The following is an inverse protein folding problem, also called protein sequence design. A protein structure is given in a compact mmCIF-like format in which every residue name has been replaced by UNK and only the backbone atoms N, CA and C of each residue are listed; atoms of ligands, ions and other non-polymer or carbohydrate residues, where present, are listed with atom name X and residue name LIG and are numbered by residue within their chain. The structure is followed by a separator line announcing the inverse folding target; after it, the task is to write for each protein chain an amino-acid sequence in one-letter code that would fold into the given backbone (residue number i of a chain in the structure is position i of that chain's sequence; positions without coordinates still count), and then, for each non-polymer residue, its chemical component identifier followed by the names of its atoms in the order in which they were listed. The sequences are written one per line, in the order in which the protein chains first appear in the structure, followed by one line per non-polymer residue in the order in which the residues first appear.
data_IF_324417507142
#
_entry.id   IF_324417507142
#
_cell.length_a   1.000
_cell.length_b   1.000
_cell.length_c   1.000
_cell.angle_alpha   90.00
_cell.angle_beta   90.00
_cell.angle_gamma   90.00
#
_symmetry.space_group_name_H-M   'P 1'
#
loop_
_entity.id
_entity.type
_entity.pdbx_description
1 polymer ?
#
# COMPACT_ATOMS: atom_id res chain seq x y z
N UNK A 1 2.54 34.32 26.53
CA UNK A 1 3.45 34.10 25.55
C UNK A 1 3.78 32.30 25.59
N UNK A 2 4.36 32.06 26.96
CA UNK A 2 4.94 31.30 27.46
C UNK A 2 3.99 30.16 27.60
N UNK A 3 2.39 29.81 27.97
CA UNK A 3 1.10 29.54 27.83
C UNK A 3 1.35 28.39 26.05
N UNK A 4 1.56 29.59 25.11
CA UNK A 4 1.33 29.30 23.86
C UNK A 4 2.24 28.54 23.27
N UNK A 5 3.93 29.05 24.05
CA UNK A 5 4.58 28.19 23.70
C UNK A 5 4.64 26.94 24.17
N UNK A 6 4.24 26.44 25.45
CA UNK A 6 3.87 25.41 26.42
C UNK A 6 2.93 24.55 25.48
N UNK A 7 1.58 25.39 25.35
CA UNK A 7 0.66 24.45 24.03
C UNK A 7 1.57 23.81 23.30
N UNK A 8 2.23 24.47 22.17
CA UNK A 8 2.58 24.20 20.89
C UNK A 8 3.30 23.22 21.47
N UNK A 9 4.35 23.11 22.21
CA UNK A 9 5.48 21.67 22.55
C UNK A 9 4.88 20.89 22.93
N UNK A 10 3.87 20.58 23.45
CA UNK A 10 2.67 19.48 24.38
C UNK A 10 1.83 18.62 22.76
N UNK A 11 1.85 19.64 21.84
CA UNK A 11 1.20 19.11 20.51
C UNK A 11 2.52 18.61 19.85
N UNK A 12 3.27 18.84 19.94
CA UNK A 12 5.11 18.26 19.09
C UNK A 12 5.06 17.14 20.10
N UNK A 13 5.13 16.92 21.16
CA UNK A 13 5.52 15.68 22.05
C UNK A 13 4.51 14.66 21.83
N UNK A 14 3.06 15.09 21.44
CA UNK A 14 1.86 14.27 21.60
C UNK A 14 1.66 13.64 20.03
N UNK A 15 1.87 14.57 19.02
CA UNK A 15 2.33 13.92 17.58
C UNK A 15 3.17 13.27 17.14
N UNK A 16 4.24 13.18 18.14
CA UNK A 16 5.56 12.67 17.46
C UNK A 16 5.31 11.52 18.53
N UNK A 17 5.04 11.07 19.28
CA UNK A 17 4.52 9.99 20.46
C UNK A 17 3.42 8.87 20.02
N UNK A 18 2.94 9.86 19.34
CA UNK A 18 1.56 8.60 18.60
C UNK A 18 2.16 7.96 17.42
N UNK A 19 2.33 8.54 16.16
CA UNK A 19 3.14 7.56 14.99
C UNK A 19 4.23 6.94 15.44
N UNK A 20 5.25 7.26 16.44
CA UNK A 20 6.25 6.13 16.88
C UNK A 20 5.55 5.01 17.44
N UNK A 21 4.52 5.12 18.42
CA UNK A 21 4.01 4.32 19.51
C UNK A 21 3.25 3.20 18.18
N UNK A 22 2.38 3.79 17.20
CA UNK A 22 1.76 2.55 16.33
C UNK A 22 3.01 1.86 15.53
N UNK A 23 4.26 2.96 15.46
CA UNK A 23 5.44 2.23 14.55
C UNK A 23 6.26 1.17 15.19
N UNK A 24 6.03 1.55 16.24
CA UNK A 24 6.77 0.51 17.96
C UNK A 24 5.82 -0.61 17.68
N UNK A 25 4.57 -0.75 17.80
CA UNK A 25 3.83 -1.69 18.28
C UNK A 25 3.32 -2.44 16.91
N UNK A 26 3.77 -2.21 15.67
CA UNK A 26 3.71 -2.58 14.38
C UNK A 26 5.62 -3.53 13.91
N UNK A 27 6.11 -2.70 14.98
CA UNK A 27 7.87 -3.41 14.85
C UNK A 27 7.60 -4.45 15.54
N UNK A 28 7.19 -4.19 17.03
CA UNK A 28 6.74 -5.31 18.01
C UNK A 28 6.31 -7.01 17.47
N UNK A 29 4.95 -6.44 16.86
CA UNK A 29 4.35 -7.63 15.99
C UNK A 29 5.13 -7.78 15.15
N UNK A 30 6.61 -7.54 14.35
CA UNK A 30 7.25 -8.03 13.15
C UNK A 30 8.62 -8.72 13.84
N UNK A 31 8.69 -8.85 15.24
CA UNK A 31 9.98 -9.37 16.02
C UNK A 31 9.23 -11.07 16.51
N UNK A 32 9.92 -12.04 15.11
CA UNK A 32 9.60 -13.34 15.48
C UNK A 32 10.20 -13.43 16.59
N UNK A 33 9.57 -13.83 18.01
CA UNK A 33 10.00 -14.46 18.70
C UNK A 33 10.58 -15.88 18.81
N UNK A 34 11.79 -15.57 18.93
CA UNK A 34 12.70 -16.82 18.60
C UNK A 34 13.13 -17.03 20.27
N UNK A 35 12.47 -18.54 19.84
CA UNK A 35 13.32 -19.86 21.01
C UNK A 35 13.13 -19.52 22.56
N UNK A 36 12.25 -19.77 23.21
CA UNK A 36 12.53 -20.69 24.22
C UNK A 36 11.41 -22.19 24.47
N UNK A 37 11.92 -23.36 23.90
CA UNK A 37 11.52 -24.26 23.81
C UNK A 37 10.70 -24.69 25.87
N UNK A 38 9.24 -25.37 26.10
CA UNK A 38 9.44 -26.26 26.91
C UNK A 38 8.19 -26.37 25.94
N UNK A 39 8.08 -28.24 26.04
CA UNK A 39 6.74 -29.62 25.40
C UNK A 39 5.48 -29.42 26.31
N UNK A 40 4.34 -29.97 25.58
CA UNK A 40 3.21 -30.45 25.76
C UNK A 40 2.30 -29.99 25.71
N UNK A 41 0.81 -29.39 24.79
CA UNK A 41 0.45 -30.53 24.59
C UNK A 41 -0.99 -30.75 23.47
N UNK A 42 -1.00 -31.70 22.69
CA UNK A 42 -2.38 -32.00 21.59
C UNK A 42 -3.33 -31.13 21.68
N UNK A 43 -3.89 -30.95 20.40
CA UNK A 43 -5.50 -31.03 19.96
C UNK A 43 -5.48 -29.23 19.37
N UNK A 44 -5.47 -28.76 18.33
CA UNK A 44 -6.51 -29.13 16.97
C UNK A 44 -7.94 -28.14 16.76
N UNK A 45 -7.57 -27.15 16.13
CA UNK A 45 -8.19 -27.54 14.28
C UNK A 45 -8.08 -26.51 13.90
N UNK A 46 -6.90 -25.97 12.74
CA UNK A 46 -7.01 -24.57 12.22
C UNK A 46 -6.99 -25.05 10.72
N UNK A 47 -7.91 -25.34 10.09
CA UNK A 47 -7.30 -25.46 8.22
C UNK A 47 -7.95 -24.05 8.39
N UNK A 48 -7.20 -23.37 7.44
CA UNK A 48 -7.01 -21.93 6.67
C UNK A 48 -7.91 -22.22 5.45
N UNK A 49 -8.95 -21.60 4.74
CA UNK A 49 -9.14 -21.52 3.37
C UNK A 49 -7.71 -21.11 2.56
N UNK A 50 -7.18 -22.25 1.43
CA UNK A 50 -6.69 -21.74 0.51
C UNK A 50 -7.59 -22.45 -0.86
N UNK A 51 -8.06 -22.02 -2.44
CA UNK A 51 -8.09 -21.77 -3.20
C UNK A 51 -7.34 -22.84 -3.96
N UNK A 52 -8.48 -23.58 -4.43
CA UNK A 52 -8.13 -24.61 -5.55
C UNK A 52 -8.33 -24.13 -7.35
N UNK A 53 -7.38 -23.66 -7.70
CA UNK A 53 -6.59 -23.20 -9.02
C UNK A 53 -6.20 -24.47 -9.98
N UNK A 54 -6.97 -24.95 -10.97
CA UNK A 54 -6.49 -25.25 -11.92
C UNK A 54 -6.61 -26.96 -11.73
N UNK A 55 -7.31 -27.65 -12.55
CA UNK A 55 -6.62 -28.31 -13.91
C UNK A 55 -5.62 -29.54 -13.56
N UNK A 56 -6.41 -30.89 -13.59
CA UNK A 56 -5.88 -31.95 -14.22
C UNK A 56 -6.75 -32.92 -14.95
N UNK A 57 -6.15 -32.52 -16.32
CA UNK A 57 -7.07 -33.45 -17.00
C UNK A 57 -5.97 -34.85 -17.13
N UNK A 58 -6.12 -36.04 -16.56
CA UNK A 58 -5.41 -37.52 -17.12
C UNK A 58 -6.77 -38.42 -18.52
N UNK A 59 -6.14 -38.52 -19.51
CA UNK A 59 -5.88 -39.29 -20.40
C UNK A 59 -5.01 -40.63 -20.39
N UNK A 60 -5.33 -41.54 -20.52
CA UNK A 60 -4.43 -42.74 -21.21
C UNK A 60 -3.97 -42.09 -22.71
N UNK A 61 -3.23 -41.98 -23.34
CA UNK A 61 -2.95 -42.42 -24.93
C UNK A 61 -2.22 -42.94 -25.14
N UNK A 62 -1.96 -43.80 -26.41
CA UNK A 62 -1.52 -44.78 -26.77
C UNK A 62 -2.16 -46.41 -26.97
N UNK A 63 -2.25 -46.94 -27.39
CA UNK A 63 -2.06 -46.99 -29.40
C UNK A 63 -2.83 -48.15 -30.33
N UNK A 64 -2.56 -47.51 -31.35
CA UNK A 64 -2.82 -48.28 -32.53
C UNK A 64 -4.50 -48.63 -32.95
N UNK A 65 -4.91 -48.52 -33.37
CA UNK A 65 -6.25 -48.54 -34.99
C UNK A 65 -6.45 -49.34 -35.75
N UNK A 66 -7.46 -49.35 -36.70
CA UNK A 66 -8.59 -49.48 -36.57
C UNK A 66 -9.54 -50.75 -37.17
N UNK A 67 -10.82 -50.89 -36.65
CA UNK A 67 -11.88 -51.16 -37.65
C UNK A 67 -12.88 -52.10 -36.61
N UNK A 68 -14.05 -52.09 -37.17
CA UNK A 68 -15.00 -53.34 -37.19
C UNK A 68 -15.93 -52.97 -35.28
N UNK A 69 -16.70 -52.92 -35.40
CA UNK A 69 -18.21 -53.75 -35.22
C UNK A 69 -18.53 -53.50 -33.90
N UNK A 70 -19.53 -53.06 -33.21
CA UNK A 70 -20.67 -53.94 -32.10
C UNK A 70 -20.50 -53.98 -30.65
N UNK A 71 -21.36 -53.89 -30.00
CA UNK A 71 -21.43 -53.42 -28.33
C UNK A 71 -21.34 -52.29 -27.65
N UNK A 72 -22.66 -51.42 -27.94
CA UNK A 72 -23.86 -51.60 -27.46
C UNK A 72 -24.08 -52.13 -26.12
N UNK A 73 -24.31 -51.17 -24.76
CA UNK A 73 -24.65 -51.54 -23.28
C UNK A 73 -25.11 -49.87 -23.10
N UNK A 74 -27.01 -49.96 -24.13
CA UNK A 74 -27.62 -49.56 -23.53
C UNK A 74 -28.37 -50.65 -22.78
N UNK A 75 -28.99 -49.68 -21.68
CA UNK A 75 -29.46 -50.87 -20.37
C UNK A 75 -31.14 -50.18 -20.99
N UNK A 76 -31.51 -51.46 -21.16
CA UNK A 76 -32.62 -51.52 -21.89
C UNK A 76 -33.48 -52.29 -20.10
N UNK A 77 -34.34 -50.79 -20.27
CA UNK A 77 -34.92 -51.53 -18.68
C UNK A 77 -36.16 -52.69 -19.75
N UNK A 78 -36.18 -53.79 -19.52
CA UNK A 78 -36.53 -55.11 -19.43
C UNK A 78 -38.28 -54.86 -20.12
N UNK A 79 -38.48 -54.86 -21.23
CA UNK A 79 -40.40 -55.40 -22.04
C UNK A 79 -40.05 -56.78 -21.23
N UNK A 80 -41.06 -57.09 -20.32
CA UNK A 80 -41.78 -58.08 -19.89
C UNK A 80 -42.64 -58.58 -21.15
N UNK A 81 -41.95 -58.94 -21.92
CA UNK A 81 -42.75 -59.95 -22.80
C UNK A 81 -43.14 -61.54 -22.04
N UNK A 82 -44.56 -61.45 -21.00
CA UNK A 82 -45.57 -62.39 -21.24
C UNK A 82 -46.09 -63.07 -22.29
N UNK A 83 -45.84 -64.09 -23.33
CA UNK A 83 -46.77 -64.27 -24.46
C UNK A 83 -47.44 -65.79 -23.52
N UNK A 84 -48.74 -65.17 -23.33
CA UNK A 84 -49.33 -66.37 -23.49
C UNK A 84 -50.96 -65.99 -23.61
N UNK A 85 -51.55 -66.97 -24.65
CA UNK A 85 -52.68 -67.28 -25.11
C UNK A 85 -53.88 -66.23 -25.53
N UNK A 86 -54.21 -66.68 -27.48
CA UNK A 86 -54.57 -66.08 -28.13
C UNK A 86 -56.23 -65.42 -28.04
N UNK A 87 -57.29 -65.12 -27.19
CA UNK A 87 -58.22 -64.65 -26.51
C UNK A 87 -58.53 -63.64 -25.86
N UNK A 88 -58.18 -62.60 -25.84
CA UNK A 88 -58.44 -61.58 -25.17
C UNK A 88 -58.09 -60.22 -25.79
N UNK A 89 -57.22 -59.80 -26.96
CA UNK A 89 -56.47 -59.27 -27.24
C UNK A 89 -56.68 -57.24 -27.15
N UNK A 90 -58.46 -57.09 -27.70
CA UNK A 90 -58.58 -56.10 -28.11
C UNK A 90 -58.50 -54.71 -26.40
N UNK A 91 -59.04 -55.58 -25.39
CA UNK A 91 -59.36 -55.12 -24.17
C UNK A 91 -57.54 -54.26 -23.50
N UNK A 92 -56.38 -55.75 -23.44
CA UNK A 92 -55.34 -55.55 -23.05
C UNK A 92 -54.60 -54.61 -23.06
N UNK A 93 -54.52 -54.66 -24.77
CA UNK A 93 -53.50 -53.22 -25.74
C UNK A 93 -54.10 -52.15 -25.60
N UNK A 94 -55.45 -51.70 -25.32
CA UNK A 94 -55.73 -50.54 -24.86
C UNK A 94 -55.75 -50.33 -23.15
N UNK A 95 -55.46 -50.87 -22.43
CA UNK A 95 -55.08 -50.55 -20.94
C UNK A 95 -53.45 -49.97 -20.88
N UNK A 96 -52.58 -50.95 -22.03
CA UNK A 96 -51.31 -50.75 -22.42
C UNK A 96 -50.70 -49.74 -22.77
N UNK A 97 -51.68 -48.49 -23.69
CA UNK A 97 -51.64 -47.36 -24.01
C UNK A 97 -51.70 -46.47 -23.48
N UNK A 98 -52.90 -46.67 -22.81
CA UNK A 98 -53.50 -45.75 -21.38
C UNK A 98 -52.06 -45.14 -20.46
N UNK A 99 -51.57 -46.82 -19.99
CA UNK A 99 -50.58 -47.02 -19.07
C UNK A 99 -48.73 -45.93 -19.64
N UNK A 100 -48.79 -46.26 -21.03
CA UNK A 100 -47.92 -45.45 -21.79
C UNK A 100 -48.35 -43.81 -21.95
N UNK A 101 -49.06 -43.64 -21.91
CA UNK A 101 -49.88 -42.12 -21.78
C UNK A 101 -49.52 -41.45 -20.51
N UNK A 102 -49.96 -42.03 -19.69
CA UNK A 102 -50.09 -41.73 -18.72
C UNK A 102 -48.44 -41.61 -18.03
N UNK A 103 -47.30 -42.86 -18.11
CA UNK A 103 -46.18 -42.66 -18.15
C UNK A 103 -45.54 -41.32 -18.49
N UNK A 104 -46.09 -41.26 -19.86
CA UNK A 104 -45.49 -39.53 -20.55
C UNK A 104 -45.62 -38.64 -19.57
N UNK A 105 -47.15 -38.77 -19.80
CA UNK A 105 -47.66 -37.37 -18.69
C UNK A 105 -46.97 -37.07 -17.75
N UNK A 106 -46.66 -38.29 -16.61
CA UNK A 106 -45.80 -38.11 -15.58
C UNK A 106 -44.32 -37.67 -15.81
N UNK A 107 -44.19 -38.32 -16.80
CA UNK A 107 -42.30 -37.63 -17.30
C UNK A 107 -42.25 -36.22 -18.07
N UNK A 108 -42.92 -36.03 -18.48
CA UNK A 108 -43.63 -34.67 -19.11
C UNK A 108 -44.00 -33.48 -17.55
N UNK A 109 -44.43 -33.72 -16.67
CA UNK A 109 -44.76 -33.22 -15.63
C UNK A 109 -43.66 -33.15 -14.50
N UNK A 110 -43.13 -34.08 -14.22
CA UNK A 110 -41.42 -34.54 -13.28
C UNK A 110 -40.48 -33.27 -14.28
N UNK A 111 -40.71 -33.39 -15.42
CA UNK A 111 -39.56 -32.26 -16.39
C UNK A 111 -39.83 -30.80 -15.63
N UNK A 112 -40.57 -30.43 -15.94
CA UNK A 112 -41.42 -29.23 -15.62
C UNK A 112 -41.85 -28.92 -14.27
N UNK A 113 -41.47 -29.59 -13.65
CA UNK A 113 -41.48 -29.48 -11.91
C UNK A 113 -39.79 -29.11 -11.81
N UNK A 114 -38.80 -30.18 -12.34
CA UNK A 114 -37.15 -29.75 -12.64
C UNK A 114 -36.95 -28.77 -12.89
N UNK A 115 -37.80 -28.40 -14.42
CA UNK A 115 -37.59 -26.89 -14.74
C UNK A 115 -37.75 -25.61 -13.94
N UNK A 116 -39.02 -25.84 -13.44
CA UNK A 116 -39.27 -24.69 -12.44
C UNK A 116 -38.80 -24.35 -11.33
N UNK A 117 -38.25 -25.57 -10.48
CA UNK A 117 -36.86 -25.36 -9.34
C UNK A 117 -35.91 -25.06 -9.83
N UNK A 118 -35.10 -25.72 -11.23
CA UNK A 118 -33.64 -25.18 -11.24
C UNK A 118 -34.28 -23.55 -12.22
N UNK A 119 -35.46 -22.78 -12.63
CA UNK A 119 -35.55 -21.18 -12.71
C UNK A 119 -35.49 -21.05 -11.64
N UNK A 120 -36.58 -21.04 -10.72
CA UNK A 120 -36.39 -20.44 -9.09
C UNK A 120 -35.35 -20.13 -8.47
N UNK A 121 -34.12 -21.23 -8.64
CA UNK A 121 -32.76 -21.38 -8.25
C UNK A 121 -32.06 -19.83 -9.03
N UNK A 122 -32.20 -20.17 -10.29
CA UNK A 122 -31.61 -19.50 -11.30
C UNK A 122 -31.81 -18.03 -10.79
N UNK A 123 -32.77 -17.95 -10.74
CA UNK A 123 -33.80 -16.11 -10.71
C UNK A 123 -33.18 -15.87 -8.99
N UNK A 124 -32.93 -16.65 -8.20
CA UNK A 124 -32.91 -15.93 -6.98
C UNK A 124 -31.15 -15.75 -6.84
N UNK A 125 -30.15 -16.85 -7.95
CA UNK A 125 -29.27 -16.60 -8.20
C UNK A 125 -28.41 -15.17 -8.75
N UNK A 126 -29.25 -14.80 -9.81
CA UNK A 126 -28.88 -13.64 -10.87
C UNK A 126 -29.50 -12.74 -10.17
N UNK A 127 -30.86 -12.56 -8.74
CA UNK A 127 -30.92 -11.68 -8.22
C UNK A 127 -29.45 -10.79 -7.31
N UNK A 128 -28.97 -12.28 -6.79
CA UNK A 128 -27.85 -11.61 -5.48
C UNK A 128 -26.96 -11.31 -6.68
N UNK A 129 -26.50 -11.98 -7.68
CA UNK A 129 -25.35 -11.77 -8.48
C UNK A 129 -25.96 -10.48 -8.73
N UNK A 130 -26.72 -9.58 -9.43
CA UNK A 130 -27.05 -8.20 -9.61
C UNK A 130 -26.55 -7.46 -8.81
N UNK A 131 -27.56 -7.63 -7.02
CA UNK A 131 -27.22 -6.95 -6.08
C UNK A 131 -25.47 -6.89 -5.62
N UNK A 132 -24.94 -8.14 -6.48
CA UNK A 132 -23.67 -7.86 -5.70
C UNK A 132 -22.84 -6.92 -6.43
N UNK A 133 -22.78 -6.75 -7.84
CA UNK A 133 -22.61 -6.03 -8.80
C UNK A 133 -22.96 -4.51 -9.35
N UNK A 134 -24.31 -4.28 -9.02
CA UNK A 134 -24.92 -2.89 -8.28
C UNK A 134 -23.89 -2.36 -7.37
N UNK A 135 -23.74 -3.17 -5.72
CA UNK A 135 -22.75 -2.97 -4.84
C UNK A 135 -21.43 -2.28 -5.21
N UNK A 136 -20.88 -3.66 -6.05
CA UNK A 136 -19.51 -2.62 -6.57
C UNK A 136 -19.42 -1.78 -7.31
N UNK A 137 -20.16 -1.97 -8.34
CA UNK A 137 -20.68 -0.11 -9.36
C UNK A 137 -20.55 1.03 -8.23
N UNK A 138 -21.31 0.88 -7.10
CA UNK A 138 -21.14 1.73 -6.17
C UNK A 138 -20.25 2.35 -5.33
N UNK A 139 -19.43 1.31 -5.10
CA UNK A 139 -18.14 1.18 -4.44
C UNK A 139 -17.45 2.12 -5.18
N UNK A 140 -17.23 1.38 -6.34
CA UNK A 140 -16.42 1.87 -7.28
C UNK A 140 -16.73 3.66 -7.92
N UNK A 141 -17.91 3.82 -8.05
CA UNK A 141 -18.47 5.14 -8.50
C UNK A 141 -18.13 5.64 -7.26
N UNK A 142 -17.89 5.49 -6.25
CA UNK A 142 -17.75 6.23 -4.75
C UNK A 142 -16.40 6.75 -4.65
N UNK A 143 -15.51 5.39 -5.13
CA UNK A 143 -14.00 5.90 -4.77
C UNK A 143 -13.41 6.76 -5.93
N UNK A 144 -14.10 6.46 -7.25
CA UNK A 144 -14.08 7.78 -8.22
C UNK A 144 -14.46 9.16 -7.96
N UNK A 145 -15.36 8.89 -7.04
CA UNK A 145 -15.84 10.57 -6.98
C UNK A 145 -14.79 11.41 -5.41
N UNK A 146 -14.42 10.53 -4.87
CA UNK A 146 -13.21 10.58 -3.76
C UNK A 146 -12.04 11.06 -4.71
N UNK A 147 -11.08 10.08 -5.55
CA UNK A 147 -10.32 10.16 -6.36
C UNK A 147 -10.14 11.11 -7.07
N UNK A 148 -11.25 11.73 -7.70
CA UNK A 148 -11.47 13.09 -8.18
C UNK A 148 -11.56 14.33 -7.94
N UNK A 149 -12.44 13.94 -6.17
CA UNK A 149 -12.57 15.08 -5.32
C UNK A 149 -10.74 15.73 -4.48
N UNK A 150 -10.24 14.34 -4.06
CA UNK A 150 -8.84 14.46 -3.70
C UNK A 150 -7.32 15.37 -5.01
N UNK A 151 -7.87 14.44 -5.97
CA UNK A 151 -7.10 15.48 -7.05
C UNK A 151 -7.20 16.55 -7.31
N UNK A 152 -8.77 16.89 -7.06
CA UNK A 152 -8.94 18.86 -7.05
C UNK A 152 -8.89 19.69 -6.12
N UNK A 153 -8.48 18.68 -4.84
CA UNK A 153 -7.82 19.44 -3.70
C UNK A 153 -6.53 19.24 -3.62
N UNK A 154 -5.84 18.39 -4.08
CA UNK A 154 -4.03 18.80 -4.43
C UNK A 154 -4.00 20.38 -5.71
N UNK A 155 -4.86 20.04 -6.81
CA UNK A 155 -4.46 20.57 -8.05
C UNK A 155 -4.27 22.47 -7.01
N UNK A 156 -5.63 22.17 -6.12
CA UNK A 156 -5.69 23.86 -5.67
C UNK A 156 -4.78 23.74 -4.45
N UNK A 157 -4.46 22.86 -3.97
CA UNK A 157 -2.83 23.38 -2.51
C UNK A 157 -1.60 23.50 -3.50
N UNK A 158 -1.46 23.12 -4.87
CA UNK A 158 -0.79 23.28 -5.74
C UNK A 158 -0.46 24.53 -6.37
N UNK A 159 -1.64 24.90 -6.95
CA UNK A 159 -1.68 26.52 -7.04
C UNK A 159 -1.39 27.55 -6.19
N UNK A 160 -2.17 26.79 -4.91
CA UNK A 160 -2.13 27.83 -3.86
C UNK A 160 -0.50 28.06 -3.38
N UNK A 161 0.08 27.28 -3.36
CA UNK A 161 1.38 26.81 -2.78
C UNK A 161 2.08 27.57 -4.02
N UNK A 162 1.96 27.44 -5.46
CA UNK A 162 2.58 28.17 -6.47
C UNK A 162 2.54 29.71 -6.41
N UNK A 163 1.33 30.72 -6.08
CA UNK A 163 1.57 31.36 -6.41
C UNK A 163 1.73 32.10 -4.47
N UNK A 164 1.75 30.92 -3.33
CA UNK A 164 2.84 31.69 -2.07
C UNK A 164 4.25 31.73 -2.06
N UNK A 165 4.23 30.52 -3.13
CA UNK A 165 6.08 30.82 -4.37
C UNK A 165 6.03 32.42 -4.87
N UNK A 166 5.44 32.60 -5.81
CA UNK A 166 5.76 33.26 -6.35
C UNK A 166 5.72 34.82 -5.16
N UNK A 167 4.82 34.94 -4.45
CA UNK A 167 4.97 35.73 -3.25
C UNK A 167 5.90 35.88 -2.95
N UNK A 168 6.54 34.86 -2.49
CA UNK A 168 7.32 34.53 -1.72
C UNK A 168 9.10 35.19 -2.03
N UNK A 169 9.05 34.66 -3.71
CA UNK A 169 10.21 34.98 -4.42
C UNK A 169 10.04 36.47 -4.92
N UNK A 170 9.09 36.92 -4.65
CA UNK A 170 8.31 38.73 -5.28
C UNK A 170 9.30 39.24 -3.52
N UNK A 171 9.06 38.59 -2.19
CA UNK A 171 9.84 39.21 -1.57
C UNK A 171 10.81 38.73 -1.10
N UNK A 172 11.43 37.56 -1.47
CA UNK A 172 12.66 37.10 -1.73
C UNK A 172 13.41 37.54 -3.25
N UNK A 173 13.50 38.69 -3.05
CA UNK A 173 13.99 39.94 -3.86
C UNK A 173 15.96 39.48 -3.01
N UNK A 174 16.50 38.25 -3.60
CA UNK A 174 18.48 38.66 -3.01
C UNK A 174 18.54 39.48 -4.23
N UNK A 175 18.95 40.55 -2.59
CA UNK A 175 19.70 41.65 -3.15
C UNK A 175 21.10 41.00 -3.93
N UNK A 176 21.36 41.33 -5.39
CA UNK A 176 22.53 40.89 -6.05
C UNK A 176 23.83 41.73 -5.59
N UNK A 177 23.69 42.22 -4.66
CA UNK A 177 24.85 43.24 -3.85
C UNK A 177 24.62 42.79 -2.36
N UNK A 178 26.57 42.54 -2.12
CA UNK A 178 26.84 42.29 -0.81
C UNK A 178 27.06 40.71 -0.24
N UNK A 179 27.69 40.16 -0.64
CA UNK A 179 29.40 39.95 -0.01
C UNK A 179 30.40 41.12 -0.13
N UNK A 180 30.12 42.23 0.77
CA UNK A 180 31.14 43.28 0.87
C UNK A 180 32.53 42.38 1.45
N UNK A 181 33.22 42.16 0.96
CA UNK A 181 34.79 41.90 0.85
C UNK A 181 34.96 42.96 1.65
N UNK A 182 34.59 44.15 0.91
CA UNK A 182 35.38 45.43 1.58
C UNK A 182 34.87 45.43 3.29
N UNK A 183 33.26 44.97 3.85
CA UNK A 183 33.31 45.12 5.75
C UNK A 183 34.16 44.17 6.71
N UNK A 184 34.29 42.90 5.81
CA UNK A 184 35.33 42.06 6.62
C UNK A 184 36.32 42.63 6.47
N UNK A 185 36.84 43.18 5.11
CA UNK A 185 38.48 43.90 4.84
C UNK A 185 38.66 44.90 5.96
N UNK A 186 37.71 46.08 6.21
CA UNK A 186 37.70 46.71 7.00
C UNK A 186 37.47 46.90 8.31
N UNK A 187 36.87 45.65 8.84
CA UNK A 187 37.05 45.21 10.09
C UNK A 187 38.41 44.54 10.15
N UNK A 188 39.38 43.84 9.68
CA UNK A 188 40.28 43.77 9.55
C UNK A 188 41.58 44.38 9.34
N UNK A 189 41.41 45.48 8.95
CA UNK A 189 42.25 46.74 8.81
C UNK A 189 42.38 47.11 10.08
N UNK A 190 40.86 47.46 10.96
CA UNK A 190 40.84 48.10 12.35
C UNK A 190 41.68 47.91 13.05
N UNK A 191 41.47 46.20 13.08
CA UNK A 191 42.30 45.19 13.99
C UNK A 191 43.89 44.68 13.83
N UNK A 192 44.52 45.30 12.90
CA UNK A 192 45.32 45.25 12.58
C UNK A 192 46.17 46.93 12.93
N UNK A 193 45.42 47.87 12.87
CA UNK A 193 45.78 49.42 13.20
C UNK A 193 45.72 49.22 15.07
N UNK A 194 44.72 48.68 15.66
CA UNK A 194 44.46 48.52 16.93
C UNK A 194 45.51 47.66 17.75
N UNK A 195 46.28 46.61 16.79
CA UNK A 195 47.07 45.85 17.10
C UNK A 195 48.71 46.62 16.96
N UNK A 196 48.82 47.13 16.15
CA UNK A 196 50.17 48.27 15.74
C UNK A 196 50.49 48.98 17.23
N UNK A 197 48.85 49.91 17.75
CA UNK A 197 48.83 51.10 18.33
C UNK A 197 48.93 50.47 19.83
N UNK A 198 48.12 49.36 20.00
CA UNK A 198 49.10 48.78 21.28
C UNK A 198 50.15 48.60 21.84
N UNK A 199 50.89 47.80 20.38
CA UNK A 199 52.73 47.62 20.74
C UNK A 199 53.17 49.03 20.56
N UNK A 200 53.20 50.09 20.27
CA UNK A 200 53.93 51.21 20.27
C UNK A 200 53.49 52.25 21.65
N UNK A 201 52.35 51.78 22.21
CA UNK A 201 51.59 52.12 23.26
C UNK A 201 52.82 51.34 24.40
N UNK A 202 52.77 50.30 24.33
CA UNK A 202 53.69 49.02 25.57
C UNK A 202 54.67 48.69 24.87
N UNK A 203 55.70 49.69 25.06
CA UNK A 203 56.89 49.26 24.88
C UNK A 203 57.58 48.08 25.13
N UNK A 204 57.40 47.37 26.44
CA UNK A 204 57.64 46.42 26.95
C UNK A 204 56.73 45.51 27.58
N UNK A 205 56.18 44.90 26.92
CA UNK A 205 55.05 43.74 27.00
C UNK A 205 55.45 41.80 26.75
N UNK A 206 55.19 41.55 27.31
CA UNK A 206 55.07 39.86 27.19
C UNK A 206 54.61 39.57 26.16
N UNK A 207 54.88 38.31 24.73
CA UNK A 207 54.02 38.52 23.92
C UNK A 207 52.57 36.99 24.39
N UNK A 208 52.41 36.59 25.49
CA UNK A 208 51.66 35.85 26.06
C UNK A 208 49.85 36.88 26.00
N UNK A 209 50.32 38.26 26.10
CA UNK A 209 49.62 39.27 26.84
C UNK A 209 48.95 40.00 25.60
N UNK A 210 50.00 39.90 24.74
CA UNK A 210 49.16 40.62 23.57
C UNK A 210 48.42 39.93 22.53
N UNK A 211 49.02 38.43 22.83
CA UNK A 211 48.28 36.88 22.35
C UNK A 211 46.93 37.45 22.84
N UNK A 212 47.01 37.39 24.20
CA UNK A 212 45.57 37.19 24.65
C UNK A 212 44.59 38.64 24.62
N UNK A 213 45.07 39.59 24.54
CA UNK A 213 44.27 41.12 24.19
C UNK A 213 43.43 41.15 23.12
N UNK A 214 44.47 39.88 22.05
CA UNK A 214 43.48 39.96 20.57
C UNK A 214 43.03 38.50 19.97
N UNK A 215 43.23 38.00 21.34
CA UNK A 215 42.80 36.76 21.12
C UNK A 215 43.37 35.68 19.84
N UNK A 216 44.52 35.87 20.00
CA UNK A 216 45.47 35.02 19.32
C UNK A 216 46.38 34.03 19.73
N UNK A 217 46.73 33.38 18.94
CA UNK A 217 47.85 32.38 19.53
C UNK A 217 49.40 33.04 19.71
N UNK A 218 50.05 32.58 20.61
CA UNK A 218 51.17 33.51 20.62
C UNK A 218 52.22 33.24 19.66
N UNK A 219 52.20 32.22 18.88
CA UNK A 219 53.04 32.12 17.52
C UNK A 219 51.98 32.72 16.59
N UNK A 220 51.19 32.77 16.42
CA UNK A 220 50.22 33.86 15.56
C UNK A 220 50.72 35.66 16.04
N UNK A 221 50.97 35.86 16.83
CA UNK A 221 51.27 37.08 17.39
C UNK A 221 52.87 37.87 17.14
N UNK A 222 53.44 36.76 17.09
CA UNK A 222 55.02 36.27 16.92
C UNK A 222 55.04 36.68 15.62
N UNK A 223 54.28 35.90 14.63
CA UNK A 223 54.60 36.07 13.15
C UNK A 223 53.92 37.11 12.63
N UNK A 224 52.54 37.58 13.09
CA UNK A 224 52.28 39.34 12.71
C UNK A 224 53.67 40.17 13.22
N UNK A 225 54.33 40.30 14.60
CA UNK A 225 54.92 41.14 14.55
C UNK A 225 56.36 41.53 13.58
N UNK A 226 56.48 39.97 13.67
CA UNK A 226 58.14 39.62 12.05
C UNK A 226 57.42 40.30 11.11
N UNK A 227 56.54 39.77 10.80
CA UNK A 227 56.15 40.56 9.51
C UNK A 227 55.83 42.33 9.55
N UNK A 228 54.97 42.71 10.86
CA UNK A 228 55.25 44.21 10.58
C UNK A 228 56.92 45.02 10.79
N UNK A 229 57.52 44.10 11.27
CA UNK A 229 58.90 44.51 11.48
C UNK A 229 59.84 45.10 9.94
N UNK A 230 59.50 43.60 9.38
CA UNK A 230 60.22 43.69 8.03
C UNK A 230 59.19 44.74 7.17
N UNK A 231 58.09 45.08 7.65
CA UNK A 231 57.44 46.43 6.55
C UNK A 231 58.00 47.60 7.14
N UNK A 232 58.63 47.64 8.41
CA UNK A 232 59.25 48.88 9.03
C UNK A 232 57.92 49.71 9.41
N UNK A 233 56.98 49.17 10.10
CA UNK A 233 55.81 49.89 10.48
C UNK A 233 55.70 49.60 12.46
N UNK A 234 56.62 49.11 12.85
CA UNK A 234 56.62 49.03 14.05
C UNK A 234 58.45 49.18 15.16
#
# INVERSE_FOLDING_TARGET
MEDIIAAVVMMIVVFSLIPLYLWRRRLDSRLPRQHEEEPQDVQGERVVRASNTRRMRRRPAASSAPSTSAAAANVEESLDESDDEAGAHGYYAAKASKRKEKRRQEREAQRQAENAAHESRKTKQDHYEEMRRRKEEEREARERKLEEEAEARKAKEEEAAALEFEKWKGEFSVDAEGTTENEVQDGSQGLLFDFVEYIKKHKCVPLEDIAAEFKLRTQDCINRITSLEEMGML
#
